data_IF_271218317595
#
_entry.id   IF_271218317595
#
_cell.length_a   1.000
_cell.length_b   1.000
_cell.length_c   1.000
_cell.angle_alpha   90.00
_cell.angle_beta   90.00
_cell.angle_gamma   90.00
#
_symmetry.space_group_name_H-M   'P 1'
#
loop_
_entity.id
_entity.type
_entity.pdbx_description
1 polymer ?
#
# COMPACT_ATOMS: atom_id res chain seq x y z
N UNK A 1 39.92 -44.81 -7.05
CA UNK A 1 38.94 -43.78 -7.48
C UNK A 1 38.79 -42.52 -6.71
N UNK A 2 39.24 -41.81 -6.58
CA UNK A 2 39.44 -40.56 -5.50
C UNK A 2 38.09 -39.68 -5.77
N UNK A 3 37.29 -39.58 -5.20
CA UNK A 3 35.93 -38.68 -4.75
C UNK A 3 36.39 -37.06 -4.68
N UNK A 4 36.10 -36.66 -6.06
CA UNK A 4 36.61 -35.25 -6.15
C UNK A 4 35.47 -34.55 -5.17
N UNK A 5 36.14 -33.95 -3.97
CA UNK A 5 35.34 -33.15 -3.12
C UNK A 5 35.10 -32.05 -4.04
N UNK A 6 33.58 -31.77 -4.06
CA UNK A 6 33.03 -30.26 -4.69
C UNK A 6 33.31 -29.23 -3.97
N UNK A 7 34.33 -28.29 -4.67
CA UNK A 7 34.56 -27.13 -3.82
C UNK A 7 33.53 -26.54 -2.85
N UNK A 8 33.55 -26.43 -1.78
CA UNK A 8 32.45 -25.92 -0.73
C UNK A 8 32.36 -23.90 -1.24
N UNK A 9 31.22 -23.45 -0.90
CA UNK A 9 30.65 -21.87 -1.52
C UNK A 9 31.94 -21.26 -0.27
N UNK A 10 32.85 -20.13 -0.83
CA UNK A 10 33.61 -19.11 -0.23
C UNK A 10 32.02 -18.27 0.27
N UNK A 11 31.75 -17.70 1.13
CA UNK A 11 31.38 -17.12 2.10
C UNK A 11 31.40 -15.59 1.89
N UNK A 12 33.01 -15.21 1.53
CA UNK A 12 33.41 -13.72 1.46
C UNK A 12 32.77 -12.57 0.17
N UNK A 13 31.97 -12.80 -0.37
CA UNK A 13 32.31 -11.75 -1.68
C UNK A 13 30.16 -11.44 -2.03
N UNK A 14 29.57 -10.83 -0.95
CA UNK A 14 27.97 -10.93 -1.24
C UNK A 14 27.67 -10.20 -2.67
N UNK A 15 28.68 -9.18 -2.26
CA UNK A 15 28.41 -7.61 -3.01
C UNK A 15 28.91 -8.22 -4.69
N UNK A 16 29.68 -8.90 -4.83
CA UNK A 16 30.31 -9.14 -6.38
C UNK A 16 29.79 -10.49 -6.72
N UNK A 17 29.46 -11.22 -5.92
CA UNK A 17 28.18 -12.44 -6.21
C UNK A 17 27.27 -11.52 -6.68
N UNK A 18 26.22 -10.81 -6.01
CA UNK A 18 25.25 -9.69 -6.43
C UNK A 18 25.06 -8.94 -7.45
N UNK A 19 26.73 -8.11 -8.08
CA UNK A 19 27.28 -7.70 -9.11
C UNK A 19 27.05 -8.29 -10.04
N UNK A 20 27.76 -9.50 -10.97
CA UNK A 20 27.80 -11.02 -11.61
C UNK A 20 26.59 -11.74 -11.82
N UNK A 21 25.61 -11.57 -10.66
CA UNK A 21 24.33 -12.16 -10.72
C UNK A 21 22.79 -11.13 -11.18
N UNK A 22 22.99 -10.25 -11.03
CA UNK A 22 22.00 -9.05 -10.83
C UNK A 22 22.41 -8.04 -12.31
N UNK A 23 23.48 -8.20 -12.89
CA UNK A 23 23.95 -7.42 -13.72
C UNK A 23 23.04 -5.76 -14.11
N UNK A 24 23.49 -4.72 -13.26
CA UNK A 24 23.09 -3.63 -13.00
C UNK A 24 23.19 -2.89 -13.87
N UNK A 25 23.76 -2.93 -15.57
CA UNK A 25 24.13 -2.62 -16.47
C UNK A 25 23.36 -2.79 -17.69
N UNK A 26 22.46 -3.59 -17.45
CA UNK A 26 21.09 -3.47 -18.44
C UNK A 26 19.96 -1.91 -17.84
N UNK A 27 20.07 -1.81 -16.18
CA UNK A 27 19.19 -0.95 -16.05
C UNK A 27 19.56 0.47 -16.00
N UNK A 28 20.86 0.63 -15.98
CA UNK A 28 21.94 2.01 -16.26
C UNK A 28 21.49 2.14 -18.10
N UNK A 29 21.78 0.93 -18.68
CA UNK A 29 21.53 1.50 -20.11
C UNK A 29 20.48 2.03 -20.38
N UNK A 30 19.51 1.42 -19.70
CA UNK A 30 18.09 1.38 -20.03
C UNK A 30 17.82 3.15 -19.77
N UNK A 31 18.12 3.15 -18.68
CA UNK A 31 18.13 5.05 -18.08
C UNK A 31 18.83 5.83 -18.80
N UNK A 32 20.08 5.44 -19.64
CA UNK A 32 21.36 6.54 -20.26
C UNK A 32 20.16 6.28 -21.57
N UNK A 33 19.70 5.58 -21.92
CA UNK A 33 18.50 5.39 -23.55
C UNK A 33 17.35 6.10 -23.03
N UNK A 34 17.25 6.27 -22.16
CA UNK A 34 16.06 7.42 -21.76
C UNK A 34 16.05 8.58 -22.25
N UNK A 35 17.14 8.74 -20.90
CA UNK A 35 17.40 10.28 -20.95
C UNK A 35 18.19 10.70 -22.34
N UNK A 36 18.97 10.04 -23.42
CA UNK A 36 19.35 10.19 -24.59
C UNK A 36 17.76 10.82 -25.33
N UNK A 37 16.63 9.97 -25.17
CA UNK A 37 16.00 10.00 -25.82
C UNK A 37 15.13 11.40 -25.73
N UNK A 38 14.93 11.36 -23.96
CA UNK A 38 14.84 12.79 -23.37
C UNK A 38 15.29 13.97 -24.00
N UNK A 39 16.71 14.22 -23.94
CA UNK A 39 17.28 15.33 -24.17
C UNK A 39 16.88 15.92 -26.20
N UNK A 40 17.09 14.51 -26.51
CA UNK A 40 17.46 14.69 -28.17
C UNK A 40 15.69 15.59 -28.77
N UNK A 41 14.83 14.78 -27.62
CA UNK A 41 13.31 15.22 -28.66
C UNK A 41 12.92 16.33 -27.40
N UNK A 42 13.25 16.49 -26.18
CA UNK A 42 13.31 17.31 -25.23
C UNK A 42 12.31 19.09 -25.87
N UNK A 43 11.30 19.56 -25.49
CA UNK A 43 10.77 20.86 -25.65
C UNK A 43 10.40 21.55 -26.39
N UNK A 44 8.84 20.48 -27.14
CA UNK A 44 8.22 21.53 -28.36
C UNK A 44 8.76 21.03 -29.66
N UNK A 45 8.07 19.75 -29.99
CA UNK A 45 8.52 19.12 -31.27
C UNK A 45 7.06 18.88 -32.18
N UNK A 46 7.51 18.94 -33.68
CA UNK A 46 6.33 18.80 -34.31
C UNK A 46 6.35 17.41 -35.29
N UNK A 47 5.39 16.79 -35.87
CA UNK A 47 4.55 15.60 -36.29
C UNK A 47 6.08 14.63 -36.29
N UNK A 48 7.07 14.96 -37.09
CA UNK A 48 8.05 13.88 -37.40
C UNK A 48 9.08 13.71 -36.66
N UNK A 49 9.02 14.24 -35.28
CA UNK A 49 9.52 13.50 -34.25
C UNK A 49 9.24 13.00 -33.24
N UNK A 50 7.75 12.28 -33.20
CA UNK A 50 6.58 11.65 -32.53
C UNK A 50 6.92 10.35 -33.40
N UNK A 51 7.08 10.50 -34.32
CA UNK A 51 7.25 8.66 -34.83
C UNK A 51 8.75 8.53 -34.65
N UNK A 52 9.49 9.39 -34.89
CA UNK A 52 10.89 8.64 -34.24
C UNK A 52 11.16 8.65 -33.04
N UNK A 53 10.54 9.07 -31.87
CA UNK A 53 10.56 8.58 -30.20
C UNK A 53 9.55 7.45 -30.35
N UNK A 54 8.86 7.17 -31.10
CA UNK A 54 8.21 5.55 -31.22
C UNK A 54 9.07 4.81 -31.24
N UNK A 55 9.70 4.81 -32.48
CA UNK A 55 10.63 3.97 -32.97
C UNK A 55 11.96 3.88 -32.54
N UNK A 56 11.91 4.49 -31.50
CA UNK A 56 13.08 4.81 -30.80
C UNK A 56 12.77 3.65 -29.69
N UNK A 57 11.78 4.10 -28.53
CA UNK A 57 11.30 3.36 -27.58
C UNK A 57 11.13 1.55 -28.03
N UNK A 58 10.04 1.41 -29.42
CA UNK A 58 9.74 0.39 -29.49
C UNK A 58 10.96 -0.58 -30.09
N UNK A 59 12.10 -0.29 -30.67
CA UNK A 59 13.13 -0.60 -31.54
C UNK A 59 13.88 -1.12 -30.17
N UNK A 60 14.21 -0.25 -28.96
CA UNK A 60 15.02 -0.53 -27.86
C UNK A 60 14.10 -1.73 -27.19
N UNK A 61 13.09 -1.90 -26.75
CA UNK A 61 12.15 -2.59 -26.14
C UNK A 61 12.14 -4.19 -26.80
N UNK A 62 11.91 -4.10 -28.51
CA UNK A 62 12.37 -5.17 -29.40
C UNK A 62 13.79 -5.80 -29.43
N UNK A 63 15.01 -4.59 -29.04
CA UNK A 63 16.28 -5.11 -28.62
C UNK A 63 16.53 -6.41 -27.05
N UNK A 64 15.65 -5.59 -26.64
CA UNK A 64 15.91 -6.03 -24.86
C UNK A 64 15.12 -7.67 -24.82
N UNK A 65 14.16 -7.39 -25.65
CA UNK A 65 12.85 -8.69 -26.26
C UNK A 65 13.26 -10.04 -26.88
N UNK A 66 14.51 -9.40 -28.07
CA UNK A 66 15.50 -10.33 -28.31
C UNK A 66 16.61 -11.16 -27.68
N UNK A 67 17.07 -10.00 -26.95
CA UNK A 67 18.53 -10.58 -26.06
C UNK A 67 17.48 -10.84 -24.93
N UNK A 68 16.62 -10.89 -24.53
CA UNK A 68 16.11 -12.28 -23.05
C UNK A 68 15.81 -13.56 -24.48
N UNK A 69 15.16 -13.92 -25.33
CA UNK A 69 15.11 -14.58 -26.06
C UNK A 69 16.26 -15.59 -26.65
N UNK A 70 17.51 -14.55 -27.05
CA UNK A 70 18.71 -15.38 -27.15
C UNK A 70 19.33 -15.55 -26.20
N UNK A 71 19.55 -15.27 -25.09
CA UNK A 71 20.06 -15.47 -23.62
C UNK A 71 19.30 -17.16 -22.77
N UNK A 72 17.77 -16.80 -22.82
CA UNK A 72 16.96 -18.42 -22.98
C UNK A 72 17.49 -19.55 -23.80
N UNK A 73 17.19 -19.32 -25.00
CA UNK A 73 17.13 -20.37 -26.15
C UNK A 73 18.54 -20.59 -26.32
N UNK A 74 19.24 -19.91 -26.64
CA UNK A 74 20.58 -20.51 -26.73
C UNK A 74 21.59 -20.57 -25.76
N UNK A 75 21.72 -19.46 -24.84
CA UNK A 75 22.91 -20.06 -23.67
C UNK A 75 22.27 -20.76 -22.19
N UNK A 76 20.82 -20.33 -22.65
CA UNK A 76 20.17 -21.15 -21.18
C UNK A 76 20.77 -20.79 -20.18
N UNK A 77 20.90 -19.25 -19.74
CA UNK A 77 21.50 -18.90 -18.85
C UNK A 77 19.79 -17.72 -18.50
N UNK A 78 19.47 -18.25 -16.80
CA UNK A 78 18.58 -17.69 -16.21
C UNK A 78 18.23 -16.63 -15.41
N UNK A 79 19.50 -16.49 -14.47
CA UNK A 79 20.03 -15.31 -13.85
C UNK A 79 19.92 -13.76 -13.91
N UNK A 80 20.39 -13.29 -15.44
CA UNK A 80 20.20 -12.32 -15.91
C UNK A 80 19.10 -11.75 -16.54
N UNK A 81 18.42 -12.81 -17.44
CA UNK A 81 16.96 -12.92 -17.80
C UNK A 81 15.75 -12.36 -17.12
N UNK A 82 15.66 -12.37 -15.91
CA UNK A 82 14.49 -11.82 -15.56
C UNK A 82 14.91 -10.38 -14.74
N UNK A 83 15.28 -9.60 -15.12
CA UNK A 83 16.19 -8.21 -15.13
C UNK A 83 15.64 -7.77 -16.55
N UNK A 84 15.75 -8.39 -17.47
CA UNK A 84 16.10 -8.00 -19.12
C UNK A 84 14.24 -7.96 -19.17
N UNK A 85 13.60 -9.31 -18.24
CA UNK A 85 12.25 -9.18 -18.60
C UNK A 85 11.60 -8.23 -17.93
N UNK A 86 11.51 -7.61 -16.96
CA UNK A 86 11.40 -6.57 -15.89
C UNK A 86 11.62 -5.62 -16.62
N UNK A 87 12.89 -5.08 -17.71
CA UNK A 87 13.15 -3.95 -18.17
C UNK A 87 12.02 -3.85 -19.27
N UNK A 88 11.75 -5.05 -19.99
CA UNK A 88 10.34 -4.51 -21.33
C UNK A 88 9.45 -4.32 -20.58
N UNK A 89 9.32 -4.74 -19.86
CA UNK A 89 8.35 -4.22 -18.80
C UNK A 89 7.93 -2.54 -18.72
N UNK A 90 9.25 -2.19 -17.99
CA UNK A 90 9.28 -1.32 -17.68
C UNK A 90 9.41 0.04 -19.03
N UNK A 91 9.93 -0.87 -20.42
CA UNK A 91 9.66 0.04 -21.09
C UNK A 91 8.17 0.33 -21.94
N UNK A 92 7.37 -0.94 -21.29
CA UNK A 92 5.74 -0.76 -22.04
C UNK A 92 5.21 0.52 -21.30
N UNK A 93 5.68 0.73 -20.11
CA UNK A 93 5.62 1.71 -19.16
C UNK A 93 6.18 3.24 -19.40
N UNK A 94 7.54 3.11 -19.97
CA UNK A 94 7.74 4.24 -20.29
C UNK A 94 7.16 4.77 -21.99
N UNK A 95 6.78 3.91 -22.78
CA UNK A 95 5.92 4.34 -23.82
C UNK A 95 5.06 4.60 -23.18
N UNK A 96 4.04 3.91 -22.77
CA UNK A 96 2.32 4.96 -21.90
C UNK A 96 2.57 6.13 -21.66
N UNK A 97 3.79 6.41 -20.72
CA UNK A 97 3.86 7.59 -20.36
C UNK A 97 4.44 8.82 -21.63
N UNK A 98 5.12 8.02 -22.38
CA UNK A 98 5.46 9.00 -23.75
C UNK A 98 4.49 10.22 -24.17
N UNK A 99 3.28 9.22 -24.59
CA UNK A 99 1.99 9.89 -25.07
C UNK A 99 0.96 10.46 -24.40
N UNK A 100 0.98 10.68 -23.12
CA UNK A 100 0.61 11.50 -22.62
C UNK A 100 0.23 12.81 -22.66
N UNK A 101 1.33 13.64 -23.01
CA UNK A 101 1.62 15.16 -23.59
C UNK A 101 0.40 15.19 -24.77
N UNK A 102 1.09 14.23 -25.62
CA UNK A 102 0.45 14.15 -27.21
C UNK A 102 -0.85 14.13 -27.10
N UNK A 103 -1.63 13.41 -25.94
CA UNK A 103 -2.95 12.92 -25.71
C UNK A 103 -3.56 13.81 -25.36
N UNK A 104 -3.32 14.97 -24.54
CA UNK A 104 -3.37 15.69 -23.71
C UNK A 104 -3.74 17.49 -24.83
N UNK A 105 -2.68 17.39 -25.86
CA UNK A 105 -2.74 18.54 -26.33
C UNK A 105 -3.55 18.13 -28.00
N UNK A 106 -3.15 16.95 -28.46
CA UNK A 106 -3.80 16.47 -29.83
C UNK A 106 -4.64 14.96 -29.81
N UNK A 107 -5.72 14.98 -29.47
CA UNK A 107 -6.47 13.51 -28.77
C UNK A 107 -6.57 12.23 -30.14
N UNK A 108 -6.57 13.47 -31.37
CA UNK A 108 -6.93 12.56 -33.05
C UNK A 108 -5.29 11.59 -33.00
N UNK A 109 -4.55 11.90 -32.21
CA UNK A 109 -3.35 11.64 -32.54
C UNK A 109 -3.07 10.62 -31.63
N UNK A 110 -2.80 11.31 -30.08
CA UNK A 110 -2.72 10.07 -29.21
C UNK A 110 -3.42 9.03 -29.04
N UNK A 111 -4.55 8.95 -29.16
CA UNK A 111 -5.28 7.76 -29.18
C UNK A 111 -4.91 6.62 -30.00
N UNK A 112 -4.84 6.55 -31.25
CA UNK A 112 -4.39 5.91 -31.84
C UNK A 112 -2.71 5.10 -31.83
N UNK A 113 -1.53 6.19 -31.31
CA UNK A 113 0.01 5.74 -30.44
C UNK A 113 -0.83 5.06 -29.49
N UNK A 114 -1.52 5.54 -28.47
CA UNK A 114 -1.63 4.73 -27.09
C UNK A 114 -2.30 3.48 -27.21
N UNK A 115 -3.56 3.11 -28.52
CA UNK A 115 -4.06 1.80 -28.82
C UNK A 115 -2.94 1.03 -29.58
N UNK A 116 -2.02 1.69 -30.44
CA UNK A 116 -0.56 1.17 -30.59
C UNK A 116 0.49 0.44 -30.43
N UNK A 117 0.48 1.24 -29.21
CA UNK A 117 1.31 0.77 -28.05
C UNK A 117 1.16 -0.22 -27.23
N UNK A 118 -0.33 0.06 -27.08
CA UNK A 118 -1.08 -1.18 -26.19
C UNK A 118 -0.99 -2.58 -26.84
N UNK A 119 -1.26 -2.50 -28.49
CA UNK A 119 -1.60 -3.71 -28.78
C UNK A 119 0.42 -4.21 -29.30
N UNK A 120 1.14 -3.42 -29.34
CA UNK A 120 2.61 -3.74 -29.43
C UNK A 120 3.28 -4.40 -27.78
N UNK A 121 3.17 -4.11 -27.07
CA UNK A 121 2.71 -4.75 -25.88
C UNK A 121 2.20 -5.41 -25.02
N UNK A 122 1.38 -6.09 -26.13
CA UNK A 122 0.48 -7.17 -25.70
C UNK A 122 1.63 -8.18 -26.78
N UNK A 123 1.45 -7.97 -28.18
CA UNK A 123 2.35 -8.43 -29.23
C UNK A 123 3.99 -9.24 -28.58
N UNK A 124 4.32 -8.30 -28.10
CA UNK A 124 6.03 -8.46 -27.68
C UNK A 124 5.81 -9.07 -26.51
N UNK A 125 5.08 -8.94 -25.54
CA UNK A 125 4.55 -9.91 -24.22
C UNK A 125 4.34 -11.44 -24.69
N UNK A 126 3.55 -11.82 -25.45
CA UNK A 126 3.12 -12.88 -26.05
C UNK A 126 4.07 -13.55 -26.96
N UNK A 127 4.66 -12.83 -27.61
CA UNK A 127 6.15 -13.10 -28.01
C UNK A 127 7.32 -13.59 -27.53
N UNK A 128 7.24 -13.12 -26.94
CA UNK A 128 8.33 -13.04 -25.63
C UNK A 128 8.04 -14.26 -24.92
N UNK A 129 7.00 -14.26 -24.30
CA UNK A 129 6.66 -15.66 -23.51
C UNK A 129 6.93 -16.75 -24.03
N UNK A 130 5.75 -17.18 -25.47
CA UNK A 130 5.97 -18.10 -26.03
C UNK A 130 7.26 -18.33 -26.47
N UNK A 131 8.31 -17.31 -27.13
CA UNK A 131 9.71 -17.76 -27.67
C UNK A 131 10.56 -18.17 -26.67
N UNK A 132 10.27 -17.83 -25.70
CA UNK A 132 11.28 -18.79 -24.18
C UNK A 132 10.43 -19.87 -23.67
N UNK A 133 9.63 -20.53 -24.39
CA UNK A 133 8.63 -21.25 -23.75
C UNK A 133 7.97 -21.61 -22.19
N UNK A 134 8.10 -20.04 -21.68
CA UNK A 134 7.56 -20.02 -20.68
C UNK A 134 5.96 -19.73 -20.57
N UNK A 135 5.39 -20.57 -19.49
CA UNK A 135 3.96 -20.58 -19.39
C UNK A 135 3.17 -19.71 -18.79
N UNK A 136 2.94 -18.34 -18.75
CA UNK A 136 2.16 -17.79 -17.49
C UNK A 136 1.03 -18.20 -17.37
N UNK A 137 0.32 -18.81 -16.31
CA UNK A 137 -1.42 -19.89 -16.31
C UNK A 137 -1.88 -18.39 -16.46
N UNK A 138 -3.31 -18.53 -17.18
CA UNK A 138 -4.68 -17.65 -17.48
C UNK A 138 -4.77 -16.87 -16.35
N UNK A 139 -4.98 -17.60 -14.63
CA UNK A 139 -5.20 -16.64 -14.04
C UNK A 139 -3.88 -15.34 -13.31
N UNK A 140 -2.93 -15.44 -13.82
CA UNK A 140 -1.83 -14.32 -13.77
C UNK A 140 -1.85 -13.66 -15.11
N UNK A 141 -2.32 -14.27 -15.98
CA UNK A 141 -1.97 -13.65 -17.51
C UNK A 141 -3.26 -12.69 -17.51
N UNK A 142 -4.34 -12.59 -17.15
CA UNK A 142 -5.31 -12.30 -17.41
C UNK A 142 -4.69 -10.47 -16.48
N UNK A 143 -4.70 -10.55 -15.15
CA UNK A 143 -4.26 -9.49 -14.68
C UNK A 143 -3.38 -8.47 -14.92
N UNK A 144 -2.42 -9.68 -15.84
CA UNK A 144 -0.90 -8.73 -16.48
C UNK A 144 -1.71 -7.87 -17.45
N UNK A 145 -2.45 -8.71 -18.61
CA UNK A 145 -2.58 -7.66 -19.62
C UNK A 145 -4.01 -6.84 -19.49
N UNK A 146 -4.69 -6.95 -17.78
CA UNK A 146 -5.66 -5.85 -17.84
C UNK A 146 -4.64 -4.83 -17.25
N UNK A 147 -3.39 -5.04 -16.52
CA UNK A 147 -2.69 -3.48 -15.87
C UNK A 147 -2.23 -3.24 -17.42
N UNK A 148 -1.18 -3.75 -18.40
CA UNK A 148 -1.45 -3.09 -19.47
C UNK A 148 -2.35 -2.60 -20.57
N UNK A 149 -3.66 -3.01 -19.96
CA UNK A 149 -4.42 -2.21 -20.89
C UNK A 149 -4.78 -0.94 -19.79
N UNK A 150 -4.69 -0.78 -18.98
CA UNK A 150 -4.83 0.25 -17.69
C UNK A 150 -3.75 0.99 -17.92
N UNK A 151 -2.82 1.28 -18.04
CA UNK A 151 -1.13 1.77 -18.25
C UNK A 151 -2.08 2.84 -19.96
N UNK A 152 -2.13 2.29 -20.58
CA UNK A 152 -2.30 2.17 -22.01
C UNK A 152 -3.86 3.18 -22.23
N UNK A 153 -4.98 2.67 -21.86
CA UNK A 153 -6.21 2.78 -21.78
C UNK A 153 -6.97 3.96 -21.18
N UNK A 154 -6.61 3.89 -19.53
CA UNK A 154 -7.11 4.84 -18.85
C UNK A 154 -6.52 6.25 -19.24
N UNK A 155 -5.45 6.88 -19.91
CA UNK A 155 -5.44 8.03 -20.00
C UNK A 155 -6.39 8.60 -21.50
N UNK A 156 -6.73 7.46 -22.62
CA UNK A 156 -7.23 7.87 -23.24
C UNK A 156 -9.06 7.66 -22.98
N UNK A 157 -9.47 7.20 -22.18
CA UNK A 157 -10.72 7.67 -21.18
C UNK A 157 -10.76 8.94 -20.25
N UNK A 158 -9.80 9.24 -19.99
CA UNK A 158 -9.23 10.63 -19.20
C UNK A 158 -9.63 11.67 -19.97
N UNK A 159 -9.29 11.42 -21.62
CA UNK A 159 -9.76 12.52 -22.68
C UNK A 159 -11.00 12.99 -23.06
N UNK A 160 -11.94 12.47 -22.54
CA UNK A 160 -13.66 12.16 -22.57
C UNK A 160 -13.72 13.29 -21.92
N UNK A 161 -13.10 13.90 -20.99
CA UNK A 161 -13.55 14.40 -19.15
C UNK A 161 -13.04 15.96 -19.98
N UNK A 162 -13.61 16.99 -19.34
CA UNK A 162 -13.16 18.16 -19.78
C UNK A 162 -12.20 18.63 -19.96
N UNK A 163 -11.42 18.93 -20.16
CA UNK A 163 -9.88 19.21 -20.61
C UNK A 163 -9.37 20.62 -19.46
N UNK A 164 -10.38 21.32 -19.00
CA UNK A 164 -9.61 21.98 -17.85
C UNK A 164 -8.98 21.06 -16.84
N UNK A 165 -8.16 21.22 -16.66
CA UNK A 165 -6.92 20.39 -15.58
C UNK A 165 -7.49 20.80 -13.92
N UNK A 166 -8.51 21.82 -13.97
CA UNK A 166 -8.59 22.09 -12.82
C UNK A 166 -10.34 22.21 -12.17
N UNK A 167 -10.91 20.59 -14.09
CA UNK A 167 -12.12 20.11 -13.44
C UNK A 167 -12.41 19.15 -12.63
N UNK A 168 -13.51 19.66 -11.70
CA UNK A 168 -13.75 18.12 -10.40
C UNK A 168 -13.84 16.92 -11.08
N UNK A 169 -13.92 16.67 -12.55
CA UNK A 169 -14.39 15.30 -13.39
C UNK A 169 -12.69 14.99 -13.63
N UNK A 170 -12.43 16.05 -13.67
CA UNK A 170 -10.78 15.52 -14.30
C UNK A 170 -10.46 14.80 -13.09
N UNK A 171 -10.37 15.78 -11.91
CA UNK A 171 -9.41 15.62 -10.42
C UNK A 171 -9.92 13.88 -9.60
N UNK A 172 -11.40 13.65 -9.77
CA UNK A 172 -11.77 12.67 -9.60
C UNK A 172 -11.51 11.38 -10.60
N UNK A 173 -11.19 11.37 -11.96
CA UNK A 173 -10.32 10.98 -13.39
C UNK A 173 -9.14 10.37 -12.75
N UNK A 174 -8.51 11.08 -12.21
CA UNK A 174 -7.06 11.05 -11.96
C UNK A 174 -6.68 9.87 -10.94
N UNK A 175 -7.45 10.38 -9.52
CA UNK A 175 -8.01 10.07 -8.31
C UNK A 175 -8.32 8.55 -8.65
N UNK A 176 -9.13 7.97 -9.56
CA UNK A 176 -9.76 7.16 -9.95
C UNK A 176 -8.87 5.74 -10.72
N UNK A 177 -7.70 6.19 -10.87
CA UNK A 177 -7.00 5.40 -11.39
C UNK A 177 -5.96 4.17 -10.74
N UNK A 178 -5.88 4.80 -9.20
CA UNK A 178 -5.45 3.84 -8.04
C UNK A 178 -6.33 2.32 -7.45
N UNK A 179 -7.83 3.04 -7.51
CA UNK A 179 -9.07 2.22 -7.32
C UNK A 179 -9.03 1.41 -9.03
N UNK A 180 -8.62 1.83 -9.63
CA UNK A 180 -8.88 0.93 -10.92
C UNK A 180 -7.93 -0.36 -10.79
N UNK A 181 -6.24 0.09 -10.99
CA UNK A 181 -5.33 -0.74 -10.35
C UNK A 181 -5.56 -1.48 -9.51
N UNK A 182 -6.24 -1.06 -8.26
CA UNK A 182 -6.30 -1.81 -7.39
C UNK A 182 -7.40 -3.17 -7.64
N UNK A 183 -8.38 -2.52 -8.34
CA UNK A 183 -9.92 -3.89 -8.43
C UNK A 183 -8.66 -4.93 -9.52
N UNK A 184 -7.65 -4.29 -10.83
CA UNK A 184 -7.46 -4.95 -11.46
C UNK A 184 -6.04 -6.16 -10.40
N UNK A 185 -5.49 -5.53 -9.87
CA UNK A 185 -4.95 -6.44 -8.91
C UNK A 185 -5.77 -7.85 -8.07
N UNK A 186 -6.70 -7.08 -7.56
CA UNK A 186 -7.47 -8.09 -7.08
C UNK A 186 -8.27 -9.12 -7.89
N UNK A 187 -8.06 -9.12 -9.06
CA UNK A 187 -8.07 -10.43 -9.86
C UNK A 187 -7.13 -11.45 -9.83
N UNK A 188 -5.90 -11.10 -8.96
CA UNK A 188 -5.03 -12.00 -8.75
C UNK A 188 -5.78 -12.90 -7.96
N UNK A 189 -6.43 -12.40 -7.06
CA UNK A 189 -7.00 -13.63 -5.80
C UNK A 189 -6.96 -14.84 -6.20
N UNK A 190 -7.95 -15.31 -7.02
CA UNK A 190 -8.06 -16.46 -7.49
C UNK A 190 -6.62 -17.48 -7.70
N UNK A 191 -5.65 -16.64 -8.26
CA UNK A 191 -4.38 -17.39 -8.88
C UNK A 191 -3.63 -17.44 -7.30
N UNK A 192 -3.75 -16.47 -6.25
CA UNK A 192 -3.11 -16.59 -5.31
C UNK A 192 -3.60 -17.64 -4.23
N UNK A 193 -5.46 -18.12 -4.20
CA UNK A 193 -5.66 -19.08 -3.82
C UNK A 193 -5.78 -20.56 -4.16
N UNK A 194 -4.81 -20.59 -5.52
CA UNK A 194 -4.38 -22.10 -5.72
C UNK A 194 -3.25 -22.72 -5.41
N UNK A 195 -2.38 -21.52 -4.83
CA UNK A 195 -0.76 -21.43 -4.75
C UNK A 195 0.10 -22.27 -5.34
N UNK A 196 1.34 -22.80 -4.59
CA UNK A 196 2.37 -23.26 -5.91
C UNK A 196 2.36 -24.34 -6.50
N UNK A 197 1.09 -25.13 -6.37
CA UNK A 197 0.69 -25.86 -7.37
C UNK A 197 0.10 -25.65 -8.68
N UNK A 198 -0.13 -24.16 -8.86
CA UNK A 198 -0.58 -23.84 -9.60
C UNK A 198 0.44 -23.57 -10.69
N UNK A 199 1.50 -23.14 -10.48
CA UNK A 199 2.81 -23.03 -10.93
C UNK A 199 3.96 -23.93 -11.34
N UNK A 200 3.34 -24.93 -10.86
CA UNK A 200 4.50 -26.01 -11.01
C UNK A 200 5.37 -26.09 -12.16
N UNK A 201 4.13 -26.26 -13.28
CA UNK A 201 5.00 -26.42 -15.02
C UNK A 201 4.89 -25.60 -15.72
N UNK A 202 5.36 -24.65 -15.12
CA UNK A 202 5.19 -23.46 -16.20
C UNK A 202 6.64 -23.45 -16.60
N UNK A 203 7.39 -24.08 -16.30
CA UNK A 203 8.87 -23.90 -17.34
C UNK A 203 9.59 -22.81 -16.89
N UNK A 204 9.48 -22.32 -15.82
CA UNK A 204 10.53 -21.44 -15.10
C UNK A 204 10.88 -21.78 -13.83
N UNK A 205 12.42 -21.47 -13.88
CA UNK A 205 13.35 -22.21 -12.92
C UNK A 205 13.64 -22.19 -11.58
N UNK A 206 12.71 -20.30 -11.67
CA UNK A 206 12.22 -19.35 -10.07
C UNK A 206 11.17 -20.00 -9.41
N UNK A 207 11.63 -20.57 -8.18
CA UNK A 207 10.39 -21.17 -6.75
C UNK A 207 9.50 -19.73 -6.75
N UNK A 208 8.42 -20.76 -6.50
CA UNK A 208 7.45 -19.91 -5.62
C UNK A 208 7.85 -19.50 -4.60
N UNK A 209 7.77 -18.25 -4.10
CA UNK A 209 6.86 -17.21 -4.95
C UNK A 209 7.50 -16.11 -6.08
N UNK A 210 8.57 -16.57 -6.04
CA UNK A 210 9.41 -15.25 -6.57
C UNK A 210 8.99 -15.41 -8.42
N UNK A 211 8.69 -16.02 -8.73
CA UNK A 211 7.53 -16.62 -9.98
C UNK A 211 6.14 -16.69 -9.78
N UNK A 212 5.13 -16.34 -10.08
CA UNK A 212 5.16 -15.00 -11.02
C UNK A 212 5.29 -14.00 -10.43
N UNK A 213 5.51 -13.70 -9.22
CA UNK A 213 5.05 -12.33 -8.55
C UNK A 213 6.18 -11.06 -8.37
N UNK A 214 7.36 -11.46 -8.79
CA UNK A 214 8.23 -10.64 -9.33
C UNK A 214 7.75 -9.09 -10.35
N UNK A 215 6.90 -9.40 -11.21
CA UNK A 215 6.33 -9.20 -12.36
C UNK A 215 5.40 -8.32 -11.79
N UNK A 216 4.60 -8.64 -11.35
CA UNK A 216 3.51 -8.08 -10.46
C UNK A 216 4.03 -6.81 -9.11
N UNK A 217 5.00 -7.19 -8.16
CA UNK A 217 5.66 -6.41 -7.80
C UNK A 217 6.29 -5.35 -8.64
N UNK A 218 6.92 -5.58 -9.55
CA UNK A 218 7.36 -4.59 -10.45
C UNK A 218 5.94 -3.53 -10.96
N UNK A 219 5.54 -4.55 -11.30
CA UNK A 219 3.80 -3.51 -12.04
C UNK A 219 3.00 -2.72 -11.16
N UNK A 220 3.26 -3.49 -9.23
CA UNK A 220 2.64 -2.28 -8.41
C UNK A 220 3.43 -1.33 -8.07
N UNK A 221 4.65 -1.32 -8.61
CA UNK A 221 5.46 -0.19 -8.48
C UNK A 221 5.40 0.94 -9.54
N UNK A 222 4.67 0.53 -10.72
CA UNK A 222 4.54 1.27 -11.84
C UNK A 222 3.64 1.48 -11.87
N UNK A 223 2.51 1.26 -10.98
CA UNK A 223 1.72 1.57 -10.91
C UNK A 223 1.12 3.14 -10.39
N UNK A 224 2.25 3.05 -8.93
CA UNK A 224 2.38 4.20 -8.19
C UNK A 224 3.33 5.43 -9.20
N UNK A 225 4.48 5.10 -9.79
CA UNK A 225 4.78 5.58 -10.31
C UNK A 225 4.18 6.74 -11.60
N UNK A 226 3.24 5.40 -12.25
CA UNK A 226 2.20 6.10 -13.09
C UNK A 226 0.74 6.99 -12.59
N UNK A 227 0.70 6.87 -11.70
CA UNK A 227 -0.40 7.53 -10.92
C UNK A 227 0.23 8.81 -10.86
N UNK A 228 1.30 8.90 -10.03
CA UNK A 228 1.89 10.54 -10.06
C UNK A 228 2.52 10.74 -11.52
N UNK A 229 2.94 10.31 -12.38
CA UNK A 229 3.09 10.81 -14.26
C UNK A 229 1.65 11.01 -14.51
N UNK A 230 0.72 10.29 -14.48
CA UNK A 230 -0.69 11.08 -14.56
C UNK A 230 -0.86 12.50 -14.22
N UNK A 231 -0.90 12.38 -13.11
CA UNK A 231 -1.13 14.06 -12.45
C UNK A 231 -0.19 14.92 -12.87
N UNK A 232 1.49 14.71 -12.94
CA UNK A 232 2.18 15.34 -14.05
C UNK A 232 1.75 15.84 -15.79
N UNK A 233 1.16 14.80 -16.30
CA UNK A 233 0.89 15.25 -17.51
C UNK A 233 -0.05 16.10 -17.58
N UNK A 234 -1.28 15.88 -17.13
CA UNK A 234 -2.63 16.01 -17.44
C UNK A 234 -2.83 16.91 -16.66
N UNK A 235 -2.57 17.17 -15.38
CA UNK A 235 -2.67 18.31 -14.46
C UNK A 235 -2.27 19.91 -15.01
N UNK A 236 -0.71 19.34 -15.81
CA UNK A 236 0.03 20.86 -16.33
C UNK A 236 0.73 21.74 -15.34
N UNK A 237 0.91 21.45 -13.86
CA UNK A 237 1.14 21.89 -12.86
C UNK A 237 2.39 22.89 -13.21
N UNK A 238 2.23 24.09 -13.23
CA UNK A 238 3.49 25.03 -13.47
C UNK A 238 4.61 25.00 -12.29
N UNK A 239 4.63 23.98 -10.86
CA UNK A 239 5.13 24.20 -10.40
C UNK A 239 4.73 22.57 -9.26
N UNK A 240 6.05 22.22 -9.01
CA UNK A 240 5.53 20.88 -8.22
C UNK A 240 4.86 20.77 -6.84
N UNK A 241 4.43 22.04 -6.63
CA UNK A 241 3.92 22.55 -5.49
C UNK A 241 2.28 22.36 -5.96
N UNK A 242 2.14 22.69 -7.09
CA UNK A 242 0.80 22.74 -7.61
C UNK A 242 0.14 21.01 -8.16
N UNK A 243 0.69 20.41 -8.01
CA UNK A 243 0.34 18.93 -8.47
C UNK A 243 -0.95 18.85 -7.22
N UNK A 244 -1.48 17.93 -7.52
CA UNK A 244 -2.81 17.54 -6.92
C UNK A 244 -2.15 16.44 -6.19
N UNK A 245 -1.55 15.25 -6.59
CA UNK A 245 -1.25 14.04 -6.32
C UNK A 245 -0.30 14.26 -4.86
N UNK A 246 -1.19 13.47 -4.05
CA UNK A 246 -0.79 13.35 -2.59
C UNK A 246 -0.81 11.54 -2.33
N UNK A 247 -0.21 11.14 -1.54
CA UNK A 247 0.00 9.73 -1.02
C UNK A 247 -1.03 9.35 -0.45
N UNK A 248 -2.38 9.82 -0.01
CA UNK A 248 -3.54 9.33 -0.48
C UNK A 248 -4.07 8.56 -1.61
N UNK A 249 -3.65 9.27 -2.89
CA UNK A 249 -4.15 9.06 -3.56
C UNK A 249 -3.88 7.14 -4.22
N UNK A 250 -2.32 6.81 -3.68
CA UNK A 250 -2.53 5.70 -3.45
C UNK A 250 -3.13 4.81 -2.50
N UNK A 251 -3.61 4.72 -1.57
CA UNK A 251 -4.21 3.70 -0.28
C UNK A 251 -5.25 3.13 -0.82
N UNK A 252 -6.35 3.35 -1.54
CA UNK A 252 -6.96 2.00 -2.51
C UNK A 252 -6.48 0.87 -2.79
N UNK A 253 -5.29 1.60 -3.75
CA UNK A 253 -4.16 0.73 -4.18
C UNK A 253 -3.55 -0.17 -3.21
N UNK A 254 -3.02 0.48 -2.41
CA UNK A 254 -2.10 -0.01 -0.94
C UNK A 254 -3.13 -1.09 -0.32
N UNK A 255 -4.33 -0.90 -0.33
CA UNK A 255 -5.49 -1.64 0.62
C UNK A 255 -6.06 -3.24 -0.62
N UNK A 256 -5.95 -3.00 -2.01
CA UNK A 256 -5.72 -4.22 -3.04
C UNK A 256 -4.46 -4.98 -2.68
N UNK A 257 -3.18 -4.25 -2.51
CA UNK A 257 -2.16 -4.92 -2.09
C UNK A 257 -2.13 -5.59 -1.06
N UNK A 258 -2.32 -5.27 0.43
CA UNK A 258 -2.75 -5.61 1.25
C UNK A 258 -3.76 -6.88 1.36
N UNK A 259 -5.02 -6.78 0.68
CA UNK A 259 -5.86 -8.14 0.58
C UNK A 259 -4.96 -9.43 -0.24
N UNK A 260 -4.38 -8.84 -0.47
CA UNK A 260 -3.37 -9.96 -1.64
C UNK A 260 -2.15 -10.50 -0.99
N UNK A 261 -1.23 -9.56 -0.19
CA UNK A 261 -0.25 -9.78 0.47
C UNK A 261 -0.92 -11.18 2.11
N UNK A 262 -2.38 -10.47 2.38
CA UNK A 262 -2.91 -11.31 3.34
C UNK A 262 -3.03 -12.33 2.80
N UNK A 263 -3.63 -12.87 1.42
CA UNK A 263 -3.86 -14.25 1.19
C UNK A 263 -2.90 -14.65 0.68
N UNK A 264 -2.00 -14.45 -0.15
CA UNK A 264 -0.59 -15.12 0.08
C UNK A 264 0.12 -15.80 1.63
N UNK A 265 -0.02 -15.05 2.96
CA UNK A 265 0.57 -15.53 3.90
C UNK A 265 -0.30 -16.46 4.51
N UNK A 266 -1.72 -16.39 3.79
CA UNK A 266 -2.91 -17.42 4.29
C UNK A 266 -2.71 -18.80 3.82
N UNK A 267 -2.41 -18.70 2.40
CA UNK A 267 -2.06 -19.65 1.64
C UNK A 267 -0.63 -20.38 1.83
N UNK A 268 0.61 -19.40 1.75
CA UNK A 268 1.89 -20.05 2.04
C UNK A 268 2.12 -20.44 3.68
N UNK A 269 1.17 -20.36 4.21
CA UNK A 269 1.76 -20.50 5.80
C UNK A 269 2.72 -19.53 6.26
N UNK A 270 2.71 -18.65 6.34
CA UNK A 270 3.98 -17.83 6.38
C UNK A 270 3.72 -16.78 7.40
N UNK A 271 3.73 -17.18 8.62
CA UNK A 271 3.62 -16.05 10.07
C UNK A 271 3.97 -14.61 9.78
N UNK A 272 5.14 -14.70 8.63
CA UNK A 272 6.00 -13.03 8.61
C UNK A 272 4.81 -12.52 7.64
N UNK A 273 4.67 -13.27 7.15
CA UNK A 273 3.74 -12.68 5.38
C UNK A 273 1.99 -11.93 6.29
N UNK A 274 1.44 -12.56 6.63
CA UNK A 274 0.43 -12.68 7.67
C UNK A 274 0.35 -11.20 8.88
N UNK A 275 2.04 -11.48 9.35
CA UNK A 275 1.83 -10.08 10.32
C UNK A 275 2.23 -8.82 9.28
N UNK A 276 2.87 -8.69 8.27
CA UNK A 276 3.09 -7.72 7.55
C UNK A 276 2.07 -7.33 6.94
N UNK A 277 0.98 -8.24 6.41
CA UNK A 277 -0.59 -7.76 5.58
C UNK A 277 -1.39 -7.30 6.95
N UNK A 278 -1.22 -7.53 8.07
CA UNK A 278 -1.88 -6.86 9.47
C UNK A 278 -1.37 -5.47 9.83
N UNK A 279 0.13 -5.50 9.59
CA UNK A 279 0.53 -4.18 10.16
C UNK A 279 0.70 -2.95 8.53
N UNK A 280 0.32 -3.43 7.34
CA UNK A 280 -0.02 -2.45 6.14
C UNK A 280 -1.03 -1.61 6.28
N UNK A 281 -2.09 -1.97 6.95
CA UNK A 281 -3.03 -1.35 7.07
C UNK A 281 -3.41 -0.07 8.07
N UNK A 282 -2.42 -0.26 8.61
CA UNK A 282 -1.67 1.24 9.83
C UNK A 282 -0.75 1.91 9.42
N UNK A 283 -0.13 1.98 8.36
CA UNK A 283 1.10 2.02 7.73
C UNK A 283 -0.26 3.38 6.09
N UNK A 284 -1.02 2.71 5.81
CA UNK A 284 -1.77 3.34 4.84
C UNK A 284 -2.85 4.61 5.29
N UNK A 285 -3.40 4.25 6.78
CA UNK A 285 -3.98 5.12 7.44
C UNK A 285 -2.83 5.99 7.71
N UNK A 286 -1.71 6.15 7.91
CA UNK A 286 -0.90 6.72 8.33
C UNK A 286 -0.46 8.00 7.09
N UNK A 287 -0.20 6.73 5.93
CA UNK A 287 0.08 7.53 4.81
C UNK A 287 -1.41 8.45 3.80
N UNK A 288 -2.58 8.17 4.34
CA UNK A 288 -3.97 8.95 4.00
C UNK A 288 -3.60 10.38 4.56
N UNK A 289 -2.61 10.90 6.14
CA UNK A 289 -2.82 11.43 6.53
C UNK A 289 -1.73 12.38 6.69
N UNK A 290 -1.05 11.95 5.49
CA UNK A 290 0.42 12.84 5.30
C UNK A 290 0.34 12.81 3.82
N UNK A 291 0.53 14.36 3.51
CA UNK A 291 0.89 14.98 2.58
C UNK A 291 -0.54 15.85 2.02
N UNK A 292 -1.52 16.06 2.93
CA UNK A 292 -2.38 16.84 2.97
C UNK A 292 -1.41 18.32 2.81
N UNK A 293 -1.65 19.00 1.88
CA UNK A 293 -1.14 20.55 1.23
C UNK A 293 -2.43 21.00 1.52
N UNK A 294 -1.70 22.40 1.79
CA UNK A 294 -2.63 23.89 2.32
C UNK A 294 -2.72 24.34 0.87
N UNK A 295 -2.51 23.97 -0.20
CA UNK A 295 -2.83 24.68 -1.43
C UNK A 295 -3.72 24.93 -1.88
N UNK A 296 -4.30 25.63 -2.33
CA UNK A 296 -5.76 25.84 -3.13
C UNK A 296 -6.68 24.98 -3.78
N UNK A 297 -6.15 24.37 -4.26
CA UNK A 297 -6.40 23.37 -5.47
C UNK A 297 -6.59 22.31 -4.64
N UNK A 298 -5.95 21.61 -3.88
CA UNK A 298 -5.69 20.30 -3.02
C UNK A 298 -7.35 20.31 -1.90
N UNK A 299 -6.87 22.15 -1.31
CA UNK A 299 -8.18 21.99 0.00
C UNK A 299 -9.41 22.04 -1.23
N UNK A 300 -9.56 22.35 -2.07
CA UNK A 300 -10.65 22.03 -3.20
C UNK A 300 -11.07 20.77 -3.40
N UNK A 301 -9.97 20.44 -3.87
CA UNK A 301 -10.39 18.86 -4.14
C UNK A 301 -10.62 17.87 -3.29
N UNK A 302 -10.04 18.03 -1.61
CA UNK A 302 -10.81 18.05 -0.17
C UNK A 302 -11.78 17.70 0.11
N UNK A 303 -12.49 18.82 -0.32
CA UNK A 303 -13.78 19.19 0.21
C UNK A 303 -14.49 18.87 -0.76
N UNK A 304 -14.56 18.43 -1.93
CA UNK A 304 -15.05 17.42 -3.01
C UNK A 304 -14.95 16.23 -2.67
N UNK A 305 -13.86 15.85 -2.42
CA UNK A 305 -13.96 14.11 -1.49
C UNK A 305 -14.60 14.02 -0.28
N UNK A 306 -14.40 15.20 0.50
CA UNK A 306 -15.60 14.57 2.11
C UNK A 306 -16.64 15.00 1.73
N UNK A 307 -17.00 15.74 1.10
CA UNK A 307 -18.67 15.72 0.49
C UNK A 307 -19.53 14.44 0.03
N UNK A 308 -18.34 13.74 -1.22
CA UNK A 308 -18.88 12.94 -1.44
C UNK A 308 -18.35 11.41 -0.87
N UNK A 309 -17.43 11.30 -0.43
CA UNK A 309 -17.42 9.47 0.49
C UNK A 309 -17.99 9.96 2.12
N UNK A 310 -18.15 11.59 2.14
CA UNK A 310 -18.75 11.31 3.65
C UNK A 310 -17.68 11.44 4.81
N UNK A 311 -16.02 11.89 4.21
CA UNK A 311 -15.08 12.11 5.49
C UNK A 311 -13.70 12.59 4.77
N UNK A 312 -12.58 12.54 5.34
CA UNK A 312 -11.49 12.95 4.68
C UNK A 312 -10.75 11.65 4.68
N UNK A 313 -9.95 12.08 3.24
CA UNK A 313 -9.25 10.71 3.34
C UNK A 313 -8.50 9.46 4.55
N UNK A 314 -8.24 10.31 5.77
CA UNK A 314 -7.01 9.89 6.98
C UNK A 314 -8.41 8.72 7.50
N UNK A 315 -10.03 9.40 7.30
CA UNK A 315 -11.50 9.00 8.02
C UNK A 315 -11.82 7.76 6.94
N UNK A 316 -11.70 7.44 5.50
CA UNK A 316 -12.33 6.87 4.63
C UNK A 316 -11.41 5.49 4.76
N UNK A 317 -9.94 5.79 5.06
CA UNK A 317 -8.66 4.84 4.54
C UNK A 317 -8.98 3.70 6.66
N UNK A 318 -9.10 4.73 7.57
CA UNK A 318 -9.67 3.84 8.57
C UNK A 318 -10.84 3.30 8.79
N UNK A 319 -11.68 3.21 8.08
CA UNK A 319 -13.06 2.42 7.71
C UNK A 319 -12.56 1.66 6.74
N UNK A 320 -11.83 1.72 5.79
CA UNK A 320 -11.58 0.41 4.70
C UNK A 320 -10.39 -0.54 5.51
N UNK A 321 -9.89 0.20 6.60
CA UNK A 321 -8.55 -0.55 7.78
C UNK A 321 -9.54 -1.58 8.26
N UNK A 322 -10.69 -0.94 9.24
CA UNK A 322 -12.04 -1.58 9.83
C UNK A 322 -12.45 -2.27 8.98
N UNK A 323 -12.64 -2.66 7.84
CA UNK A 323 -13.47 -3.26 6.55
C UNK A 323 -12.26 -4.15 6.34
N UNK A 324 -11.07 -4.65 6.27
CA UNK A 324 -9.64 -5.37 6.13
C UNK A 324 -9.69 -5.73 7.57
N UNK A 325 -9.88 -5.69 8.86
CA UNK A 325 -9.36 -6.53 10.02
C UNK A 325 -10.63 -7.12 10.38
N UNK A 326 -11.76 -6.63 9.63
CA UNK A 326 -13.28 -7.31 10.15
C UNK A 326 -12.64 -8.82 8.84
N UNK A 327 -12.29 -8.54 7.69
CA UNK A 327 -11.99 -9.76 6.49
C UNK A 327 -11.32 -10.58 7.44
N UNK A 328 -9.95 -10.13 7.87
CA UNK A 328 -8.55 -10.92 8.08
C UNK A 328 -9.58 -11.86 9.52
N UNK A 329 -10.01 -11.38 10.06
CA UNK A 329 -11.02 -11.49 11.21
C UNK A 329 -11.36 -12.63 11.04
N UNK A 330 -12.54 -12.51 9.76
CA UNK A 330 -13.42 -13.84 9.39
C UNK A 330 -12.90 -14.99 8.71
N UNK A 331 -11.85 -14.63 8.52
CA UNK A 331 -10.58 -15.79 7.43
C UNK A 331 -10.11 -16.27 8.70
N UNK A 332 -10.05 -15.88 10.17
CA UNK A 332 -9.21 -16.45 11.21
C UNK A 332 -7.87 -16.35 11.27
N UNK A 333 -7.48 -15.18 10.95
CA UNK A 333 -6.31 -14.61 11.41
C UNK A 333 -5.85 -14.25 12.14
N UNK A 334 -4.77 -14.98 13.34
CA UNK A 334 -4.59 -14.44 14.78
C UNK A 334 -4.06 -12.93 14.18
N UNK A 335 -4.38 -11.83 15.67
CA UNK A 335 -4.30 -10.40 16.03
C UNK A 335 -5.18 -9.63 15.30
N UNK A 336 -6.07 -10.35 14.03
CA UNK A 336 -7.14 -9.13 13.38
C UNK A 336 -7.70 -8.80 14.54
N UNK A 337 -7.85 -9.06 15.64
CA UNK A 337 -9.15 -8.51 16.09
C UNK A 337 -9.04 -7.27 16.63
N UNK A 338 -7.34 -7.48 16.79
CA UNK A 338 -6.66 -6.45 17.97
C UNK A 338 -6.51 -5.37 16.92
N UNK A 339 -5.91 -5.67 15.19
CA UNK A 339 -6.33 -4.78 14.70
C UNK A 339 -7.80 -4.09 14.89
N UNK A 340 -8.92 -4.62 14.54
CA UNK A 340 -10.09 -4.27 14.52
C UNK A 340 -10.24 -2.91 15.92
N UNK A 341 -9.82 -3.69 16.79
CA UNK A 341 -10.02 -2.80 18.08
C UNK A 341 -9.18 -1.46 18.24
N UNK A 342 -8.34 -1.61 17.77
CA UNK A 342 -7.62 -0.27 17.20
C UNK A 342 -8.17 0.58 15.96
N UNK A 343 -8.47 0.19 15.38
CA UNK A 343 -9.23 1.30 14.43
C UNK A 343 -10.72 2.00 14.82
N UNK A 344 -11.10 1.10 15.78
CA UNK A 344 -12.82 1.25 16.69
C UNK A 344 -12.28 2.27 17.56
N UNK A 345 -10.86 2.48 18.07
CA UNK A 345 -10.27 3.22 18.91
C UNK A 345 -10.00 4.75 18.12
N UNK A 346 -9.18 4.22 17.05
CA UNK A 346 -8.68 5.16 16.30
C UNK A 346 -9.97 6.35 16.04
N UNK A 347 -11.23 5.48 15.23
CA UNK A 347 -12.27 6.33 14.67
C UNK A 347 -12.93 7.01 16.48
N UNK A 348 -12.73 6.75 17.57
CA UNK A 348 -13.35 7.78 18.73
C UNK A 348 -12.73 9.00 18.04
N UNK A 349 -11.70 8.99 18.22
CA UNK A 349 -10.95 10.58 17.70
C UNK A 349 -10.96 10.86 16.84
N UNK A 350 -11.01 10.63 15.42
CA UNK A 350 -10.80 10.88 13.88
C UNK A 350 -12.46 10.74 13.77
N UNK A 351 -12.53 11.92 13.38
CA UNK A 351 -13.71 12.47 12.91
C UNK A 351 -13.73 12.34 11.14
N UNK A 352 -14.99 12.46 10.36
CA UNK A 352 -15.05 12.85 9.02
C UNK A 352 -14.54 13.69 8.27
N UNK A 353 -14.37 15.15 9.48
CA UNK A 353 -13.99 16.32 9.45
C UNK A 353 -12.93 16.33 9.92
N UNK A 354 -11.62 15.32 10.33
CA UNK A 354 -10.26 15.62 10.63
C UNK A 354 -9.49 15.15 9.45
N UNK A 355 -8.79 16.69 9.31
CA UNK A 355 -8.10 16.64 7.74
C UNK A 355 -6.85 15.83 8.55
N UNK A 356 -5.87 16.45 9.37
CA UNK A 356 -4.68 16.22 10.10
C UNK A 356 -5.17 15.12 11.85
N UNK A 357 -3.84 14.87 11.84
CA UNK A 357 -3.99 14.08 13.46
C UNK A 357 -3.46 15.09 14.28
N UNK A 358 -2.88 16.02 14.58
CA UNK A 358 -2.71 16.94 15.64
C UNK A 358 -4.43 17.62 15.67
N UNK A 359 -5.62 17.96 14.65
CA UNK A 359 -6.99 18.63 14.75
C UNK A 359 -8.15 17.74 14.98
N UNK A 360 -7.78 16.17 15.62
CA UNK A 360 -8.74 15.74 16.00
C UNK A 360 -9.58 16.17 17.39
N UNK A 361 -10.77 16.77 17.36
CA UNK A 361 -11.20 17.57 18.08
C UNK A 361 -12.70 16.75 18.43
N UNK A 362 -13.22 15.71 18.21
CA UNK A 362 -14.65 14.93 18.61
C UNK A 362 -14.51 13.68 19.13
N UNK A 363 -14.25 13.42 20.29
CA UNK A 363 -14.44 12.06 21.04
C UNK A 363 -15.47 11.66 20.81
N UNK A 364 -15.66 10.58 20.12
CA UNK A 364 -17.00 9.56 19.88
C UNK A 364 -17.29 8.24 20.27
N UNK A 365 -17.91 9.02 21.82
CA UNK A 365 -18.15 7.81 23.20
C UNK A 365 -18.44 6.52 22.30
N UNK A 366 -19.40 6.32 21.29
CA UNK A 366 -19.91 5.29 20.42
C UNK A 366 -18.83 4.15 20.22
N UNK A 367 -18.39 4.70 19.24
CA UNK A 367 -17.08 3.83 18.81
C UNK A 367 -15.97 3.36 20.30
N UNK A 368 -15.96 4.22 20.97
CA UNK A 368 -14.96 3.73 21.82
C UNK A 368 -15.45 2.44 22.52
N UNK A 369 -16.83 2.93 23.31
CA UNK A 369 -17.46 1.64 23.65
C UNK A 369 -18.10 0.43 22.77
N UNK A 370 -17.78 0.66 21.52
CA UNK A 370 -17.98 -0.90 20.90
C UNK A 370 -16.49 -1.29 20.87
N UNK A 371 -15.37 -0.53 20.67
CA UNK A 371 -13.66 -1.26 21.05
C UNK A 371 -13.89 -2.38 22.25
N UNK A 372 -14.26 -1.84 23.59
CA UNK A 372 -14.18 -1.72 25.00
C UNK A 372 -14.83 -3.47 25.00
N UNK A 373 -16.46 -3.18 24.65
CA UNK A 373 -17.39 -4.11 24.45
C UNK A 373 -17.00 -4.96 23.14
N UNK A 374 -16.73 -5.12 22.78
CA UNK A 374 -15.58 -5.97 21.65
C UNK A 374 -14.62 -6.45 22.25
N UNK A 375 -13.83 -6.24 23.26
CA UNK A 375 -12.71 -6.58 24.20
C UNK A 375 -13.48 -7.39 25.11
N UNK A 376 -14.04 -7.01 26.03
CA UNK A 376 -14.96 -7.75 26.59
C UNK A 376 -15.62 -8.72 26.50
N UNK A 377 -16.63 -8.76 25.17
CA UNK A 377 -17.11 -10.04 24.64
C UNK A 377 -16.36 -11.25 24.45
N UNK A 378 -15.43 -10.74 24.06
CA UNK A 378 -14.16 -11.80 23.45
C UNK A 378 -13.71 -12.44 24.88
N UNK A 379 -13.00 -11.58 25.54
CA UNK A 379 -12.69 -12.16 27.15
C UNK A 379 -13.50 -13.24 27.94
N UNK A 380 -14.40 -12.63 27.97
CA UNK A 380 -15.91 -13.45 28.45
C UNK A 380 -15.97 -14.73 27.63
N UNK A 381 -15.62 -14.77 26.34
CA UNK A 381 -16.13 -15.78 25.23
C UNK A 381 -14.98 -17.13 25.29
N UNK A 382 -13.62 -16.30 25.52
CA UNK A 382 -12.40 -17.08 25.22
C UNK A 382 -11.67 -17.57 26.83
N UNK A 383 -12.15 -16.95 27.71
CA UNK A 383 -11.53 -16.50 28.89
C UNK A 383 -10.17 -16.44 29.31
N UNK A 384 -9.71 -15.11 28.13
CA UNK A 384 -8.32 -14.57 28.48
C UNK A 384 -8.60 -13.59 29.21
N UNK A 385 -7.74 -13.59 30.06
CA UNK A 385 -7.76 -12.35 31.19
C UNK A 385 -7.06 -10.85 30.88
N UNK A 386 -6.02 -11.47 29.90
CA UNK A 386 -4.93 -10.19 28.69
C UNK A 386 -6.05 -9.60 28.44
N UNK A 387 -7.37 -9.76 28.00
CA UNK A 387 -8.04 -9.12 26.82
C UNK A 387 -9.20 -8.22 28.09
N UNK A 388 -8.92 -8.23 28.61
CA UNK A 388 -9.63 -7.81 30.12
C UNK A 388 -8.99 -6.18 30.34
N UNK A 389 -7.46 -6.77 30.39
CA UNK A 389 -6.30 -5.65 31.01
C UNK A 389 -6.56 -4.81 29.71
N UNK A 390 -6.90 -5.17 28.86
CA UNK A 390 -6.66 -4.09 27.57
C UNK A 390 -7.85 -3.18 27.53
N UNK A 391 -8.58 -3.94 27.42
CA UNK A 391 -10.03 -3.17 27.53
C UNK A 391 -10.52 -2.22 28.41
N UNK A 392 -9.97 -2.61 29.99
CA UNK A 392 -9.93 -1.76 30.53
C UNK A 392 -8.79 -0.31 30.82
N UNK A 393 -7.76 -0.64 30.01
CA UNK A 393 -6.89 0.22 29.64
C UNK A 393 -7.04 1.15 28.90
N UNK A 394 -8.04 0.86 27.55
CA UNK A 394 -8.40 1.75 26.72
C UNK A 394 -9.44 2.26 27.01
N UNK A 395 -10.78 1.81 28.11
CA UNK A 395 -11.67 2.83 28.78
C UNK A 395 -11.21 3.10 29.38
N UNK A 396 -9.71 3.93 30.72
CA UNK A 396 -9.15 3.67 31.66
C UNK A 396 -8.34 4.94 31.20
N UNK A 397 -7.54 5.21 29.90
CA UNK A 397 -7.44 5.87 28.93
C UNK A 397 -7.88 7.10 28.20
N UNK A 398 -9.30 7.09 28.18
CA UNK A 398 -10.28 7.69 27.45
C UNK A 398 -11.04 8.53 28.80
N UNK A 399 -11.76 7.75 30.08
CA UNK A 399 -11.87 8.16 31.30
C UNK A 399 -10.72 9.67 31.63
N UNK A 400 -9.19 9.26 31.71
CA UNK A 400 -8.53 10.19 31.78
C UNK A 400 -8.30 11.15 31.10
N UNK A 401 -8.32 11.29 30.00
CA UNK A 401 -8.66 12.10 28.50
C UNK A 401 -9.59 12.94 28.90
N UNK A 402 -11.00 12.54 28.98
CA UNK A 402 -12.58 12.73 29.04
C UNK A 402 -12.47 13.67 30.09
N UNK A 403 -11.68 13.10 31.39
CA UNK A 403 -11.64 13.95 32.32
C UNK A 403 -10.68 15.05 32.53
N UNK A 404 -9.77 14.92 32.08
CA UNK A 404 -8.70 16.48 31.87
C UNK A 404 -9.84 17.13 31.02
N UNK A 405 -10.24 16.77 30.03
CA UNK A 405 -10.85 17.75 28.95
C UNK A 405 -12.00 18.47 29.74
N UNK A 406 -12.80 17.87 30.51
CA UNK A 406 -13.93 18.06 31.13
C UNK A 406 -13.52 19.23 32.42
N UNK A 407 -12.52 18.86 33.01
CA UNK A 407 -11.42 20.22 34.00
C UNK A 407 -10.65 20.95 33.44
N UNK A 408 -10.60 20.88 32.30
CA UNK A 408 -9.89 22.39 31.83
C UNK A 408 -11.00 23.14 30.87
N UNK A 409 -11.91 22.40 30.37
CA UNK A 409 -13.41 23.47 30.28
C UNK A 409 -13.61 24.39 32.09
N UNK A 410 -14.29 23.48 32.56
CA UNK A 410 -14.58 23.88 34.22
C UNK A 410 -13.45 24.86 34.85
N UNK A 411 -12.08 24.34 34.58
CA UNK A 411 -11.24 25.60 35.04
C UNK A 411 -11.76 26.71 34.52
N UNK A 412 -11.56 27.46 33.26
CA UNK A 412 -12.10 28.75 32.21
C UNK A 412 -13.05 29.02 33.25
N UNK A 413 -14.29 28.36 33.65
CA UNK A 413 -15.31 29.05 34.60
C UNK A 413 -15.30 28.90 35.79
N UNK A 414 -14.80 28.31 36.74
CA UNK A 414 -14.72 28.21 38.10
C UNK A 414 -13.29 28.47 38.93
N UNK A 415 -12.42 29.75 38.92
CA UNK A 415 -11.39 29.94 39.70
C UNK A 415 -11.63 29.25 41.24
N UNK A 416 -10.04 28.29 41.25
CA UNK A 416 -9.97 27.33 42.21
C UNK A 416 -10.47 26.06 41.99
N UNK A 417 -10.75 25.43 41.17
CA UNK A 417 -10.66 24.15 40.79
C UNK A 417 -9.83 23.48 40.82
N UNK A 418 -8.15 24.33 40.91
CA UNK A 418 -6.80 23.75 40.98
C UNK A 418 -6.91 22.72 42.35
N UNK A 419 -7.16 23.69 43.43
CA UNK A 419 -7.26 23.18 44.71
C UNK A 419 -8.18 22.17 45.31
N UNK A 420 -9.42 22.21 44.77
CA UNK A 420 -10.37 20.98 44.64
C UNK A 420 -9.90 19.79 44.38
N UNK A 421 -9.51 20.20 42.67
CA UNK A 421 -8.58 18.37 41.99
C UNK A 421 -7.49 18.27 42.69
N UNK A 422 -6.50 19.18 43.39
CA UNK A 422 -5.28 18.80 44.41
C UNK A 422 -6.17 18.14 45.66
N UNK A 423 -7.30 18.31 46.43
CA UNK A 423 -7.55 17.86 47.24
C UNK A 423 -8.49 16.89 47.56
N UNK A 424 -8.89 16.24 46.49
CA UNK A 424 -9.48 15.26 45.56
C UNK A 424 -8.22 13.73 45.32
N UNK A 425 -7.58 14.39 44.41
CA UNK A 425 -6.31 13.78 44.40
C UNK A 425 -5.58 13.04 45.46
N UNK A 426 -5.03 13.54 46.47
CA UNK A 426 -4.76 13.74 47.63
C UNK A 426 -5.30 12.93 48.90
N UNK A 427 -7.00 12.58 48.64
CA UNK A 427 -7.62 12.23 49.61
C UNK A 427 -7.42 10.30 49.41
N UNK A 428 -7.29 9.64 48.26
CA UNK A 428 -6.81 8.47 48.34
C UNK A 428 -5.92 8.77 48.46
N UNK A 429 -4.38 9.26 48.34
CA UNK A 429 -3.32 8.83 49.12
C UNK A 429 -3.39 8.51 50.54
N UNK A 430 -4.00 9.55 50.82
CA UNK A 430 -4.30 9.87 52.39
C UNK A 430 -5.19 8.56 52.89
N UNK A 431 -6.14 7.86 52.56
CA UNK A 431 -6.62 6.99 52.86
C UNK A 431 -5.45 5.68 52.67
N UNK A 432 -4.87 5.51 51.20
CA UNK A 432 -3.65 4.60 51.27
C UNK A 432 -2.97 3.98 52.39
N UNK A 433 -2.30 5.54 52.46
CA UNK A 433 -1.59 5.88 53.94
C UNK A 433 -2.22 5.32 55.68
N UNK A 434 -3.60 5.77 55.66
CA UNK A 434 -4.05 5.31 56.57
C UNK A 434 -4.80 3.66 56.51
N UNK A 435 -4.85 3.18 55.86
CA UNK A 435 -5.12 1.83 55.39
C UNK A 435 -3.79 1.11 55.43
N UNK A 436 -2.27 1.56 54.95
CA UNK A 436 -0.87 1.27 55.26
C UNK A 436 -1.21 0.76 57.08
N UNK A 437 -0.95 1.74 57.53
CA UNK A 437 -1.06 2.44 58.77
C UNK A 437 -1.70 1.41 60.26
N UNK A 438 -2.75 1.13 60.06
CA UNK A 438 -4.40 0.25 60.18
C UNK A 438 -3.65 -1.65 59.92
N UNK A 439 -2.46 -1.69 58.93
CA UNK A 439 -2.09 -2.65 58.99
C UNK A 439 -3.26 -3.40 57.88
N UNK A 440 -3.98 -3.08 57.17
CA UNK A 440 -4.65 -3.58 56.40
C UNK A 440 -4.15 -4.02 55.11
N UNK A 441 -3.22 -3.31 54.48
CA UNK A 441 -2.58 -3.56 53.52
C UNK A 441 -1.43 -4.78 53.34
N UNK A 442 -0.84 -5.02 54.14
CA UNK A 442 0.09 -6.27 54.59
C UNK A 442 -0.82 -7.36 54.40
N UNK A 443 -2.29 -7.74 55.15
CA UNK A 443 -3.33 -8.39 55.61
C UNK A 443 -3.43 -8.76 54.01
N UNK A 444 -3.95 -7.93 52.96
CA UNK A 444 -4.29 -7.97 51.82
C UNK A 444 -3.34 -8.54 51.03
N UNK A 445 -1.87 -8.00 50.96
CA UNK A 445 -0.93 -8.66 50.08
C UNK A 445 -0.78 -9.95 50.97
N UNK A 446 -0.50 -10.62 52.07
CA UNK A 446 -0.43 -11.29 52.66
C UNK A 446 -1.85 -13.16 51.74
N UNK A 447 -2.78 -12.16 51.68
CA UNK A 447 -3.46 -13.21 51.17
C UNK A 447 -3.82 -13.37 49.82
N UNK A 448 -3.06 -12.61 49.14
CA UNK A 448 -3.13 -12.46 47.44
C UNK A 448 -1.74 -13.09 47.43
N UNK A 449 -0.87 -13.09 47.92
CA UNK A 449 0.15 -13.97 47.59
C UNK A 449 -0.04 -15.53 47.98
N UNK A 450 -0.69 -15.57 49.11
CA UNK A 450 -1.35 -17.05 49.59
C UNK A 450 -2.38 -17.50 47.89
N UNK A 451 -2.86 -16.67 47.33
CA UNK A 451 -3.98 -17.08 46.60
C UNK A 451 -3.08 -17.28 45.12
N UNK A 452 -2.45 -15.98 44.40
CA UNK A 452 -1.23 -16.93 43.70
C UNK A 452 -0.20 -18.13 43.89
N UNK A 453 0.45 -18.09 44.88
CA UNK A 453 1.04 -19.80 45.26
C UNK A 453 -0.04 -20.46 45.16
N UNK A 454 -1.15 -20.94 46.13
CA UNK A 454 -2.07 -21.93 45.43
C UNK A 454 -2.66 -22.07 44.27
N UNK A 455 -2.21 -20.90 42.93
CA UNK A 455 -2.33 -21.47 41.60
C UNK A 455 -1.72 -22.07 40.93
N UNK A 456 -0.61 -22.14 40.99
CA UNK A 456 0.49 -22.77 40.50
C UNK A 456 0.93 -24.80 40.74
N UNK A 457 -0.43 -25.13 41.80
CA UNK A 457 -0.38 -26.25 42.06
C UNK A 457 -2.04 -26.60 41.53
#
# INVERSE_FOLDING_TARGET
>A
MSSAELPEPDPGRPFIRWLWTSNPFYVISAGLFLFGLRESFGAGTREVDTWALMGGLAGYTLLLAAAALLLVRFARVWDDVRTVLLLVVLMFLATSVTFDELLMLEPERGIPFNLGGFAFAVLVSEGVLRGIRLRLPALFRVPYHLTLALFFLYPVALTQLPRDGHSEAMLWGLWGFAPAAGLVFLTLLPAIRRGAEYVRDTGSPWPWPFYPWSVFVFLGAAVCGRAFLLCWSMHQPSRMSDLVFGPYFLVPFGFAITVIVLELGIVSGSRITRWVALAMPAGLVVLAGVGLRTDAIATEFLGHFANRLGGTPLFVALLTAGSFYLYAWVRRVPHAVEGMTAVLAALSVIGPETLTIPNATGTRVGMLVAAVGLQLVLALLRRDGWRLIVGGLIAGIWLSYAGWRGYRTLREEVPGLDYLAAGLALFPVAVLISLGKAGILARWWNLMWRRMLNARV
#
